data_IF_653120202008
#
_entry.id   IF_653120202008
#
_cell.length_a   1.000
_cell.length_b   1.000
_cell.length_c   1.000
_cell.angle_alpha   90.00
_cell.angle_beta   90.00
_cell.angle_gamma   90.00
#
_symmetry.space_group_name_H-M   'P 1'
#
loop_
_entity.id
_entity.type
_entity.pdbx_description
1 polymer ?
#
# COMPACT_ATOMS: atom_id res chain seq x y z
N UNK A 1 20.07 3.82 11.90
CA UNK A 1 18.77 3.29 12.85
C UNK A 1 18.13 4.39 13.11
N UNK A 2 17.97 5.15 13.52
CA UNK A 2 16.76 6.36 14.39
C UNK A 2 16.18 6.88 12.83
N UNK A 3 16.40 7.29 12.13
CA UNK A 3 16.30 7.35 10.83
C UNK A 3 15.22 6.83 10.22
N UNK A 4 16.07 5.77 9.95
CA UNK A 4 15.06 4.25 9.46
C UNK A 4 14.31 4.23 9.74
N UNK A 5 14.25 3.72 11.28
CA UNK A 5 12.86 4.02 11.58
C UNK A 5 12.02 5.04 12.16
N UNK A 6 12.30 6.18 11.84
CA UNK A 6 11.13 7.20 11.83
C UNK A 6 10.81 6.95 10.33
N UNK A 7 11.38 6.87 9.32
CA UNK A 7 10.83 6.44 8.16
C UNK A 7 9.93 5.44 8.25
N UNK A 8 10.24 4.22 8.42
CA UNK A 8 9.24 3.35 7.49
C UNK A 8 8.27 2.71 8.94
N UNK A 9 8.73 3.41 10.05
CA UNK A 9 7.58 3.67 11.44
C UNK A 9 5.95 4.40 10.92
N UNK A 10 6.87 5.37 10.67
CA UNK A 10 5.52 6.56 10.08
C UNK A 10 4.38 5.49 9.00
N UNK A 11 5.26 4.94 7.99
CA UNK A 11 4.63 4.42 6.75
C UNK A 11 3.87 3.25 7.57
N UNK A 12 4.31 2.01 7.98
CA UNK A 12 3.56 1.24 9.30
C UNK A 12 2.65 1.17 9.48
N UNK A 13 2.41 2.25 10.99
CA UNK A 13 1.76 2.23 11.49
C UNK A 13 0.75 3.10 10.48
N UNK A 14 0.75 3.42 9.55
CA UNK A 14 -0.41 4.84 9.28
C UNK A 14 -1.41 3.98 8.30
N UNK A 15 -0.64 3.18 7.81
CA UNK A 15 -1.05 1.45 6.61
C UNK A 15 -1.78 0.71 7.29
N UNK A 16 -1.38 0.23 8.52
CA UNK A 16 -2.02 -0.71 9.57
C UNK A 16 -3.66 0.01 9.77
N UNK A 17 -3.44 1.53 10.04
CA UNK A 17 -4.78 2.08 10.20
C UNK A 17 -5.60 2.12 9.05
N UNK A 18 -5.35 2.35 8.23
CA UNK A 18 -6.45 1.95 7.14
C UNK A 18 -6.73 0.77 6.65
N UNK A 19 -5.69 -0.23 7.15
CA UNK A 19 -6.22 -1.82 6.88
C UNK A 19 -7.51 -2.20 7.83
N UNK A 20 -6.75 -1.72 9.22
CA UNK A 20 -7.98 -1.98 10.38
C UNK A 20 -9.47 -1.31 10.27
N UNK A 21 -9.28 0.16 9.57
CA UNK A 21 -10.32 0.49 9.04
C UNK A 21 -11.09 0.26 7.75
N UNK A 22 -10.67 -0.28 6.76
CA UNK A 22 -10.85 -1.24 5.84
C UNK A 22 -11.93 -2.33 6.16
N UNK A 23 -11.21 -3.54 7.10
CA UNK A 23 -12.10 -4.54 7.64
C UNK A 23 -13.32 -4.26 8.64
N UNK A 24 -12.97 -3.50 9.56
CA UNK A 24 -14.12 -2.92 9.99
C UNK A 24 -15.31 -2.29 10.11
N UNK A 25 -14.81 -1.51 7.77
CA UNK A 25 -16.06 -0.98 7.05
C UNK A 25 -17.03 -2.31 6.47
N UNK A 26 -16.51 -3.45 6.28
CA UNK A 26 -16.93 -4.41 5.54
C UNK A 26 -18.23 -4.77 5.69
N UNK A 27 -18.49 -5.25 7.14
CA UNK A 27 -19.37 -6.05 7.56
C UNK A 27 -21.30 -5.15 7.15
N UNK A 28 -20.88 -3.10 6.99
CA UNK A 28 -21.57 -2.52 6.84
C UNK A 28 -22.06 -2.90 5.37
N UNK A 29 -21.30 -3.04 4.73
CA UNK A 29 -21.27 -3.64 3.24
C UNK A 29 -22.58 -5.10 2.58
N UNK A 30 -22.11 -5.81 3.35
CA UNK A 30 -22.46 -7.26 2.60
C UNK A 30 -22.75 -8.30 4.16
N UNK A 31 -23.61 -9.37 4.54
CA UNK A 31 -22.86 -10.33 5.40
C UNK A 31 -21.61 -10.89 5.41
N UNK A 32 -21.22 -11.04 6.75
CA UNK A 32 -19.53 -11.08 6.30
C UNK A 32 -19.58 -13.09 6.09
N UNK A 33 -18.15 -13.18 5.17
CA UNK A 33 -18.40 -14.31 4.29
C UNK A 33 -17.49 -15.05 5.81
N UNK A 34 -18.10 -16.86 5.20
CA UNK A 34 -17.19 -17.36 6.22
C UNK A 34 -15.82 -17.35 6.04
N UNK A 35 -15.33 -17.79 7.21
CA UNK A 35 -13.67 -17.65 7.47
C UNK A 35 -13.35 -16.48 7.32
N UNK A 36 -13.93 -15.33 7.69
CA UNK A 36 -12.91 -13.73 7.06
C UNK A 36 -12.34 -13.93 8.59
N UNK A 37 -13.13 -14.23 9.66
CA UNK A 37 -12.16 -13.89 10.72
C UNK A 37 -10.85 -14.46 10.65
N UNK A 38 -10.92 -16.08 10.41
CA UNK A 38 -9.57 -16.97 9.94
C UNK A 38 -8.51 -15.61 9.46
N UNK A 39 -8.89 -15.38 7.78
CA UNK A 39 -8.01 -14.20 7.15
C UNK A 39 -7.81 -12.89 7.81
N UNK A 40 -8.66 -12.46 8.70
CA UNK A 40 -8.06 -11.23 9.43
C UNK A 40 -6.91 -11.42 10.77
N UNK A 41 -7.28 -12.58 11.00
CA UNK A 41 -5.79 -13.33 12.29
C UNK A 41 -4.92 -13.32 11.75
N UNK A 42 -4.86 -14.51 10.12
CA UNK A 42 -4.11 -14.44 9.67
C UNK A 42 -3.06 -13.51 8.78
N UNK A 43 -3.57 -12.17 8.72
CA UNK A 43 -3.16 -10.72 8.06
C UNK A 43 -2.37 -10.32 9.26
N UNK A 44 -3.40 -9.95 10.45
CA UNK A 44 -2.55 -9.46 11.85
C UNK A 44 -1.30 -10.52 12.37
N UNK A 45 -1.18 -11.49 12.12
CA UNK A 45 -0.21 -12.29 12.47
C UNK A 45 0.87 -12.23 11.31
N UNK A 46 0.77 -11.97 10.23
CA UNK A 46 1.59 -11.43 8.78
C UNK A 46 2.06 -10.61 9.48
N UNK A 47 1.56 -9.16 9.58
CA UNK A 47 1.67 -7.99 9.64
C UNK A 47 2.82 -7.92 11.09
N UNK A 48 2.15 -8.56 12.32
CA UNK A 48 3.59 -8.62 13.20
C UNK A 48 4.79 -8.92 12.78
N UNK A 49 4.99 -10.15 11.91
CA UNK A 49 5.94 -10.84 11.78
C UNK A 49 6.83 -9.45 11.09
N UNK A 50 6.06 -8.96 10.13
CA UNK A 50 6.94 -8.14 9.56
C UNK A 50 7.54 -6.64 10.65
N UNK A 51 6.70 -6.02 11.23
CA UNK A 51 6.34 -4.92 12.10
C UNK A 51 8.11 -5.61 12.63
N UNK A 52 7.96 -7.01 13.39
CA UNK A 52 9.33 -7.25 14.22
C UNK A 52 10.19 -7.20 13.54
N UNK A 53 10.37 -8.16 11.57
CA UNK A 53 11.46 -7.68 10.97
C UNK A 53 11.95 -7.28 10.72
N UNK A 54 11.21 -5.49 10.85
CA UNK A 54 11.73 -4.31 10.44
C UNK A 54 12.71 -3.96 11.75
N UNK A 55 11.49 -3.77 13.02
CA UNK A 55 12.31 -3.81 14.03
C UNK A 55 13.91 -4.27 14.27
N UNK A 56 13.91 -5.61 14.04
CA UNK A 56 14.89 -6.13 14.58
C UNK A 56 16.15 -6.50 12.87
N UNK A 57 15.56 -6.56 12.21
CA UNK A 57 16.29 -6.79 10.94
C UNK A 57 17.00 -5.88 10.70
N UNK A 58 16.30 -4.74 10.39
CA UNK A 58 17.17 -3.14 10.47
C UNK A 58 17.70 -2.94 11.02
N UNK A 59 18.14 -3.21 12.01
CA UNK A 59 18.82 -3.10 13.62
C UNK A 59 20.23 -3.86 13.57
N UNK A 60 20.02 -4.93 13.19
CA UNK A 60 20.99 -6.11 13.22
C UNK A 60 22.20 -5.82 11.44
N UNK A 61 20.78 -5.55 10.62
CA UNK A 61 21.79 -5.03 9.29
C UNK A 61 22.33 -4.02 9.43
N UNK A 62 21.70 -3.01 10.03
CA UNK A 62 23.03 -1.46 10.47
C UNK A 62 23.97 -1.45 11.05
N UNK A 63 23.86 -2.62 12.21
CA UNK A 63 24.83 -2.80 13.27
C UNK A 63 26.24 -4.03 12.55
N UNK A 64 26.01 -4.33 11.37
CA UNK A 64 26.69 -5.39 11.15
C UNK A 64 27.17 -6.81 11.76
N UNK A 65 25.89 -7.04 12.09
CA UNK A 65 25.66 -8.41 13.08
C UNK A 65 25.57 -9.20 11.93
N UNK A 66 24.93 -9.34 10.95
CA UNK A 66 24.69 -10.02 10.07
C UNK A 66 25.46 -9.86 8.50
N UNK A 67 25.90 -10.56 7.62
CA UNK A 67 27.20 -10.54 6.56
C UNK A 67 25.97 -10.14 5.15
N UNK A 68 26.47 -9.48 4.81
CA UNK A 68 25.88 -8.57 3.79
C UNK A 68 24.48 -8.79 2.73
N UNK A 69 24.61 -10.37 2.22
CA UNK A 69 24.07 -11.27 1.83
C UNK A 69 22.68 -11.88 2.80
N UNK A 70 22.94 -11.90 4.52
CA UNK A 70 21.89 -12.04 5.04
C UNK A 70 21.11 -10.70 5.55
N UNK A 71 22.25 -9.21 5.50
CA UNK A 71 21.46 -8.35 5.81
C UNK A 71 20.42 -7.75 4.27
N UNK A 72 20.51 -8.18 2.79
CA UNK A 72 19.64 -7.88 2.28
C UNK A 72 18.13 -8.90 2.40
N UNK A 73 18.17 -10.26 2.88
CA UNK A 73 17.21 -10.89 2.98
C UNK A 73 16.94 -10.63 4.23
N UNK A 74 17.01 -10.35 5.28
CA UNK A 74 16.45 -10.04 6.94
C UNK A 74 16.97 -8.89 7.20
N UNK A 75 17.72 -8.34 6.77
CA UNK A 75 18.41 -7.45 7.58
C UNK A 75 17.67 -5.83 7.29
N UNK A 76 18.78 -5.10 6.32
CA UNK A 76 18.26 -3.90 5.61
C UNK A 76 19.14 -3.61 4.28
N UNK A 77 17.97 -3.37 3.48
CA UNK A 77 18.27 -2.96 1.83
C UNK A 77 19.02 -1.98 1.75
N UNK A 78 19.32 -0.55 2.52
CA UNK A 78 20.00 0.28 2.22
C UNK A 78 18.89 1.56 1.58
N UNK A 79 18.35 1.13 1.39
CA UNK A 79 16.71 2.02 0.58
C UNK A 79 15.90 2.81 1.22
N UNK A 80 15.98 4.39 1.05
CA UNK A 80 15.32 5.07 1.73
C UNK A 80 14.15 4.41 1.80
N UNK A 81 12.88 4.70 2.62
CA UNK A 81 11.75 3.88 2.45
C UNK A 81 11.33 2.74 2.09
N UNK A 82 12.33 1.92 1.72
CA UNK A 82 12.54 0.59 1.44
C UNK A 82 13.46 -0.21 2.38
N UNK A 83 13.47 0.24 3.44
CA UNK A 83 14.89 -0.55 4.16
C UNK A 83 14.07 -2.14 4.55
N UNK A 84 13.10 -2.60 4.45
CA UNK A 84 12.79 -4.01 5.21
C UNK A 84 13.89 -5.19 4.53
N UNK A 85 14.13 -6.07 4.86
CA UNK A 85 15.30 -7.18 4.69
C UNK A 85 13.79 -7.91 3.42
N UNK A 86 14.26 -8.68 2.07
CA UNK A 86 13.76 -9.13 0.94
C UNK A 86 12.93 -10.11 1.68
N UNK A 87 12.67 -10.82 2.57
CA UNK A 87 12.16 -11.69 3.14
C UNK A 87 10.50 -11.20 3.44
N UNK A 88 10.92 -10.30 4.56
CA UNK A 88 9.80 -8.87 5.03
C UNK A 88 8.89 -8.80 4.26
N UNK A 89 10.12 -8.26 2.98
CA UNK A 89 8.72 -7.52 2.27
C UNK A 89 7.92 -8.37 1.09
N UNK A 90 8.86 -9.48 0.73
CA UNK A 90 7.43 -10.37 0.27
C UNK A 90 6.18 -11.06 1.25
N UNK A 91 6.60 -10.83 2.41
CA UNK A 91 5.43 -11.69 3.22
C UNK A 91 4.72 -10.13 3.33
N UNK A 92 5.06 -8.90 3.68
CA UNK A 92 4.62 -7.44 3.33
C UNK A 92 3.67 -7.63 2.07
N UNK A 93 4.40 -8.17 1.19
CA UNK A 93 3.54 -7.95 -0.02
C UNK A 93 2.43 -9.45 0.01
N UNK A 94 2.50 -10.20 0.59
CA UNK A 94 1.80 -11.50 0.79
C UNK A 94 0.29 -11.23 1.44
N UNK A 95 0.47 -10.29 2.72
CA UNK A 95 -0.42 -9.64 3.87
C UNK A 95 -0.62 -8.35 2.59
N UNK A 96 -0.55 -7.34 2.15
CA UNK A 96 -1.46 -6.80 1.20
C UNK A 96 -2.27 -7.45 0.23
N UNK A 97 -1.60 -8.29 -0.15
CA UNK A 97 -2.58 -9.45 -1.44
C UNK A 97 -3.66 -9.96 -0.73
N UNK A 98 -3.31 -10.53 0.02
CA UNK A 98 -4.35 -11.04 1.96
C UNK A 98 -5.45 -10.06 1.93
N UNK A 99 -5.02 -8.94 2.04
CA UNK A 99 -6.14 -8.00 2.69
C UNK A 99 -7.19 -7.52 1.35
N UNK A 100 -6.29 -7.15 0.03
CA UNK A 100 -7.05 -6.84 -1.15
C UNK A 100 -8.44 -8.23 -1.24
N UNK A 101 -7.74 -9.94 -1.01
CA UNK A 101 -8.92 -10.53 -1.13
C UNK A 101 -10.00 -10.47 -0.03
N UNK A 102 -9.45 -10.07 1.29
CA UNK A 102 -10.55 -10.03 2.24
C UNK A 102 -11.64 -8.83 2.11
N UNK A 103 -11.51 -7.87 1.13
CA UNK A 103 -12.31 -6.78 1.04
C UNK A 103 -12.97 -7.51 -0.77
N UNK A 104 -12.11 -7.77 -1.30
CA UNK A 104 -12.93 -8.76 -2.49
C UNK A 104 -14.31 -9.26 -2.01
N UNK A 105 -13.89 -10.35 -1.08
CA UNK A 105 -14.72 -11.22 -0.17
C UNK A 105 -15.87 -10.37 0.23
N UNK A 106 -15.40 -9.49 0.89
CA UNK A 106 -16.69 -8.53 1.32
C UNK A 106 -17.42 -8.06 0.40
N UNK A 107 -16.76 -7.18 -0.53
CA UNK A 107 -17.44 -6.51 -1.53
C UNK A 107 -18.12 -7.37 -2.40
N UNK A 108 -17.72 -8.30 -3.33
CA UNK A 108 -18.18 -8.96 -4.45
C UNK A 108 -19.60 -9.45 -4.27
N UNK A 109 -20.17 -9.38 -2.91
CA UNK A 109 -21.47 -9.79 -2.84
C UNK A 109 -22.55 -8.31 -3.57
N UNK A 110 -21.81 -7.52 -3.21
CA UNK A 110 -22.63 -6.27 -3.81
C UNK A 110 -22.41 -5.49 -4.91
N UNK A 111 -21.37 -5.77 -5.75
CA UNK A 111 -20.84 -5.49 -6.78
C UNK A 111 -21.64 -6.35 -8.24
N UNK A 112 -22.49 -5.14 -9.20
CA UNK A 112 -22.97 -5.87 -10.14
C UNK A 112 -22.67 -4.28 -11.36
N UNK A 113 -23.03 -5.13 -12.72
CA UNK A 113 -22.51 -4.22 -13.50
C UNK A 113 -22.89 -2.89 -13.52
N UNK A 114 -23.73 -2.81 -12.65
CA UNK A 114 -24.89 -1.46 -13.11
C UNK A 114 -23.73 -0.24 -11.37
N UNK A 115 -23.30 -1.00 -11.00
CA UNK A 115 -22.45 0.20 -9.60
C UNK A 115 -21.08 -0.72 -9.64
N UNK A 116 -20.35 -1.03 -10.68
CA UNK A 116 -18.81 -1.23 -10.71
C UNK A 116 -17.97 0.26 -10.81
N UNK A 117 -18.48 1.24 -10.54
CA UNK A 117 -18.05 2.56 -10.74
C UNK A 117 -18.50 3.14 -8.99
N UNK A 118 -19.10 2.70 -8.32
CA UNK A 118 -19.60 3.20 -6.84
C UNK A 118 -18.62 3.02 -6.16
N UNK A 119 -18.98 4.17 -4.84
CA UNK A 119 -17.61 4.33 -3.55
C UNK A 119 -17.34 2.58 -3.16
N UNK A 120 -17.87 1.89 -3.10
CA UNK A 120 -17.32 0.30 -2.45
C UNK A 120 -16.33 -0.24 -3.78
N UNK A 121 -17.24 -0.17 -4.88
CA UNK A 121 -15.92 -0.99 -6.35
C UNK A 121 -14.81 -0.34 -5.82
N UNK A 122 -14.77 1.42 -6.45
CA UNK A 122 -13.45 2.21 -5.73
C UNK A 122 -12.64 1.74 -5.13
N UNK A 123 -13.25 1.53 -3.63
CA UNK A 123 -12.54 1.17 -2.70
C UNK A 123 -11.27 -0.08 -2.94
N UNK A 124 -12.14 -1.59 -3.42
CA UNK A 124 -11.58 -2.36 -4.06
C UNK A 124 -10.50 -2.16 -5.14
N UNK A 125 -11.14 -1.19 -6.14
CA UNK A 125 -9.96 -0.92 -7.50
C UNK A 125 -8.71 -0.14 -6.71
N UNK A 126 -9.04 0.82 -6.17
CA UNK A 126 -7.87 1.61 -5.37
C UNK A 126 -6.90 0.86 -4.70
N UNK A 127 -7.48 0.04 -4.09
CA UNK A 127 -6.53 -0.73 -3.10
C UNK A 127 -6.19 -2.32 -3.86
N UNK A 128 -6.49 -2.30 -5.19
CA UNK A 128 -5.66 -3.42 -6.37
C UNK A 128 -4.45 -2.30 -6.59
N UNK A 129 -4.54 -1.58 -7.26
CA UNK A 129 -3.56 -0.79 -7.81
C UNK A 129 -2.83 -0.08 -6.85
N UNK A 130 -3.28 -0.07 -5.34
CA UNK A 130 -2.19 0.29 -4.34
C UNK A 130 -0.56 -0.90 -4.00
N UNK A 131 -1.78 -1.71 -3.92
CA UNK A 131 -0.78 -2.98 -3.81
C UNK A 131 -0.23 -4.08 -4.67
N UNK A 132 -0.45 -3.51 -6.17
CA UNK A 132 0.28 -3.68 -7.36
C UNK A 132 1.49 -2.43 -7.56
N UNK A 133 1.32 -1.20 -7.22
CA UNK A 133 2.43 -0.08 -7.09
C UNK A 133 3.84 -0.69 -5.96
N UNK A 134 3.34 -1.13 -5.11
CA UNK A 134 3.99 -1.94 -4.24
C UNK A 134 4.97 -3.43 -4.87
N UNK A 135 4.43 -4.06 -5.63
CA UNK A 135 5.16 -5.12 -6.60
C UNK A 135 7.11 -4.35 -7.19
N UNK A 136 6.26 -3.15 -7.53
CA UNK A 136 7.79 -2.89 -8.15
C UNK A 136 8.96 -2.56 -7.72
N UNK A 137 8.96 -2.26 -6.12
CA UNK A 137 9.93 -2.41 -5.06
C UNK A 137 10.66 -4.09 -5.44
N UNK A 138 10.22 -4.91 -5.40
CA UNK A 138 10.90 -5.95 -6.32
C UNK A 138 11.90 -5.96 -7.36
N UNK A 139 11.77 -5.47 -7.84
CA UNK A 139 12.56 -4.87 -9.54
C UNK A 139 14.09 -4.11 -8.89
N UNK A 140 14.22 -3.80 -7.34
CA UNK A 140 15.35 -2.91 -7.34
C UNK A 140 16.28 -4.34 -6.62
N UNK A 141 17.33 -4.20 -6.97
CA UNK A 141 18.52 -5.23 -6.59
C UNK A 141 20.08 -4.89 -6.61
N UNK A 142 20.36 -5.31 -5.51
CA UNK A 142 21.71 -4.73 -5.40
C UNK A 142 22.90 -4.75 -6.36
N UNK A 143 22.34 -5.51 -7.56
CA UNK A 143 23.78 -5.73 -8.31
C UNK A 143 23.34 -4.71 -9.35
N UNK A 144 22.06 -3.64 -9.39
CA UNK A 144 21.35 -3.05 -10.45
C UNK A 144 22.20 -1.20 -10.62
N UNK A 145 22.52 -0.98 -11.39
CA UNK A 145 22.54 0.40 -11.54
C UNK A 145 21.79 1.43 -10.78
N UNK A 146 22.02 2.15 -9.87
CA UNK A 146 21.77 2.90 -8.95
C UNK A 146 20.48 4.04 -9.84
N UNK A 147 20.33 4.11 -10.86
CA UNK A 147 19.65 4.97 -11.38
C UNK A 147 18.08 4.27 -11.67
N UNK A 148 18.75 2.74 -11.74
CA UNK A 148 17.53 2.13 -12.46
C UNK A 148 16.58 1.68 -11.16
N UNK A 149 17.42 1.19 -10.45
CA UNK A 149 16.96 0.66 -8.75
C UNK A 149 16.41 2.21 -8.40
N UNK A 150 16.64 3.61 -8.41
CA UNK A 150 15.64 4.68 -7.55
C UNK A 150 14.80 4.85 -8.72
N UNK A 151 14.58 4.58 -10.02
CA UNK A 151 13.36 4.41 -10.71
C UNK A 151 12.27 3.75 -9.99
N UNK A 152 13.26 2.17 -9.66
CA UNK A 152 11.56 1.27 -9.19
C UNK A 152 11.49 1.76 -8.02
N UNK A 153 12.55 2.50 -7.05
CA UNK A 153 11.97 2.60 -5.88
C UNK A 153 11.09 4.29 -5.68
N UNK A 154 11.18 4.82 -6.30
CA UNK A 154 10.18 5.82 -7.00
C UNK A 154 9.13 5.21 -7.38
N UNK A 155 8.96 4.31 -8.56
CA UNK A 155 7.64 3.57 -9.07
C UNK A 155 7.15 3.52 -8.08
N UNK A 156 7.52 2.79 -7.11
CA UNK A 156 7.12 1.98 -5.73
C UNK A 156 6.16 3.22 -4.89
N UNK A 157 7.39 4.64 -3.79
CA UNK A 157 7.59 5.11 -3.63
C UNK A 157 6.25 6.20 -3.72
N UNK A 158 6.73 7.27 -4.55
CA UNK A 158 5.96 8.21 -5.26
C UNK A 158 4.42 7.75 -6.01
N UNK A 159 4.24 6.46 -7.12
CA UNK A 159 2.83 5.84 -7.14
C UNK A 159 1.61 5.40 -6.55
N UNK A 160 2.53 5.11 -5.19
CA UNK A 160 2.18 4.19 -3.99
C UNK A 160 1.28 5.14 -3.36
N UNK A 161 2.29 6.39 -2.93
CA UNK A 161 1.75 7.41 -2.04
C UNK A 161 1.07 8.32 -2.49
N UNK A 162 0.79 9.01 -3.72
CA UNK A 162 0.12 10.09 -4.49
C UNK A 162 -0.52 9.52 -5.43
N UNK A 163 -0.61 8.32 -6.09
CA UNK A 163 -1.46 8.10 -6.74
C UNK A 163 -2.85 7.29 -5.99
N UNK A 164 -2.52 6.04 -5.10
CA UNK A 164 -3.05 5.22 -4.29
C UNK A 164 -3.52 6.17 -2.39
N UNK A 165 -2.64 6.65 -1.98
CA UNK A 165 -3.43 7.30 -0.96
C UNK A 165 -4.45 8.16 -1.12
N UNK A 166 -4.23 9.39 -2.13
CA UNK A 166 -5.00 10.49 -2.64
C UNK A 166 -6.48 9.82 -2.94
N UNK A 167 -6.67 8.50 -3.79
CA UNK A 167 -7.62 7.87 -4.50
C UNK A 167 -8.55 7.71 -2.92
N UNK A 168 -7.44 6.53 -2.45
CA UNK A 168 -8.26 5.67 -1.24
C UNK A 168 -8.83 6.79 -0.23
N UNK A 169 -8.06 7.90 0.52
CA UNK A 169 -8.55 9.03 1.20
C UNK A 169 -9.76 9.74 0.74
N UNK A 170 -9.60 10.05 -0.97
CA UNK A 170 -11.24 10.86 -1.03
C UNK A 170 -12.53 9.71 -1.15
N UNK A 171 -12.28 8.61 -1.90
CA UNK A 171 -13.29 7.09 -1.39
C UNK A 171 -13.64 7.51 -0.35
N UNK A 172 -13.03 7.05 0.62
CA UNK A 172 -13.55 7.09 2.18
C UNK A 172 -14.00 7.63 2.54
N UNK A 173 -13.54 9.74 2.82
CA UNK A 173 -13.87 10.06 2.98
C UNK A 173 -15.38 10.69 2.13
N UNK A 174 -15.76 10.63 1.03
CA UNK A 174 -16.80 10.85 0.12
C UNK A 174 -18.24 9.45 0.63
N UNK A 175 -17.28 8.35 1.12
CA UNK A 175 -18.30 7.62 1.10
C UNK A 175 -18.60 8.03 2.29
N UNK A 176 -18.10 8.48 3.80
CA UNK A 176 -18.49 9.07 5.09
C UNK A 176 -19.18 9.87 4.91
N UNK A 177 -18.97 11.06 4.32
CA UNK A 177 -20.01 11.96 3.88
C UNK A 177 -21.68 11.73 3.30
N UNK A 178 -21.42 10.59 2.88
CA UNK A 178 -22.91 9.92 1.99
C UNK A 178 -23.34 9.45 3.18
N UNK A 179 -22.59 8.73 4.20
CA UNK A 179 -23.39 8.03 4.98
C UNK A 179 -24.06 9.07 6.37
N UNK A 180 -23.29 10.21 6.61
CA UNK A 180 -23.36 10.85 7.17
C UNK A 180 -24.89 12.08 6.42
N UNK A 181 -25.36 11.90 5.03
CA UNK A 181 -26.16 12.27 4.43
C UNK A 181 -26.13 13.74 4.03
N UNK A 182 -24.40 14.25 4.21
CA UNK A 182 -24.07 15.55 3.71
C UNK A 182 -23.93 15.85 2.17
N UNK A 183 -23.92 14.47 1.61
CA UNK A 183 -23.35 14.37 0.17
C UNK A 183 -24.53 13.83 -0.69
N UNK A 184 -24.69 13.80 -1.82
CA UNK A 184 -25.70 13.01 -2.81
C UNK A 184 -24.77 11.79 -3.06
N UNK A 185 -25.05 10.30 -3.21
CA UNK A 185 -24.55 9.20 -3.68
C UNK A 185 -24.19 9.79 -5.21
N UNK A 186 -24.63 10.43 -6.11
CA UNK A 186 -23.93 10.44 -7.61
C UNK A 186 -23.00 11.90 -7.38
N UNK A 187 -23.42 12.58 -6.39
CA UNK A 187 -22.07 13.93 -6.19
C UNK A 187 -20.71 13.16 -6.00
N UNK A 188 -20.36 12.00 -4.72
CA UNK A 188 -19.63 11.68 -4.56
C UNK A 188 -19.02 10.57 -5.48
N UNK A 189 -19.59 10.08 -6.62
CA UNK A 189 -19.05 8.92 -7.47
C UNK A 189 -18.73 10.01 -8.33
N UNK A 190 -19.37 10.99 -8.80
CA UNK A 190 -18.46 11.99 -10.11
C UNK A 190 -17.00 12.66 -9.48
N UNK A 191 -16.77 13.22 -8.17
CA UNK A 191 -16.04 13.92 -7.90
C UNK A 191 -14.99 12.67 -7.35
N UNK A 192 -15.20 11.55 -7.09
CA UNK A 192 -14.00 10.40 -7.13
C UNK A 192 -13.52 10.24 -8.31
N UNK A 193 -14.45 10.31 -9.39
CA UNK A 193 -14.34 9.92 -10.95
C UNK A 193 -13.10 10.74 -11.59
N UNK A 194 -13.44 12.10 -11.34
CA UNK A 194 -12.25 12.98 -11.80
C UNK A 194 -10.92 13.27 -10.89
N UNK A 195 -11.28 13.15 -9.35
CA UNK A 195 -9.93 12.99 -8.65
C UNK A 195 -9.45 11.77 -9.08
N UNK A 196 -9.75 10.67 -9.11
CA UNK A 196 -8.88 9.58 -9.83
C UNK A 196 -8.51 9.76 -11.57
N UNK A 197 -9.01 10.37 -12.24
CA UNK A 197 -8.30 10.90 -13.57
C UNK A 197 -7.25 12.05 -13.68
N UNK A 198 -7.13 12.92 -12.46
CA UNK A 198 -6.70 14.33 -12.33
C UNK A 198 -5.34 13.35 -11.28
N UNK A 199 -4.97 12.62 -10.61
CA UNK A 199 -3.99 11.99 -9.66
C UNK A 199 -3.95 10.93 -10.32
N UNK A 200 -4.03 10.44 -11.36
CA UNK A 200 -3.39 9.36 -12.73
C UNK A 200 -2.55 10.19 -13.27
N UNK A 201 -3.05 11.71 -14.15
CA UNK A 201 -2.21 11.96 -15.07
C UNK A 201 -1.04 13.22 -14.03
N UNK A 202 -1.76 13.58 -13.28
CA UNK A 202 -0.66 14.19 -12.11
C UNK A 202 0.56 13.63 -11.66
N UNK A 203 -0.14 12.44 -10.99
CA UNK A 203 1.65 11.27 -10.60
C UNK A 203 2.37 10.64 -11.70
N UNK A 204 1.28 10.02 -12.50
CA UNK A 204 1.96 9.31 -13.46
C UNK A 204 3.45 10.24 -13.93
N UNK A 205 3.07 11.70 -14.74
CA UNK A 205 3.86 12.70 -14.85
C UNK A 205 5.02 13.34 -14.14
N UNK A 206 4.52 13.45 -12.82
CA UNK A 206 4.97 13.87 -11.28
C UNK A 206 5.68 13.15 -10.76
N UNK A 207 6.21 12.01 -11.01
CA UNK A 207 7.14 11.09 -10.55
C UNK A 207 8.69 11.40 -11.46
N UNK A 208 8.74 12.03 -12.34
CA UNK A 208 9.90 12.17 -12.85
C UNK A 208 10.78 13.82 -11.96
N UNK A 209 9.68 14.05 -11.35
CA UNK A 209 10.48 15.32 -10.31
C UNK A 209 11.74 14.15 -9.57
N UNK A 210 11.86 13.64 -9.64
CA UNK A 210 12.53 13.03 -8.95
C UNK A 210 13.80 12.33 -9.53
N UNK A 211 13.84 12.30 -10.62
CA UNK A 211 14.78 11.94 -11.59
C UNK A 211 15.58 13.27 -11.87
N UNK A 212 15.40 14.69 -11.88
CA UNK A 212 16.03 15.45 -11.81
C UNK A 212 17.53 15.84 -12.26
N UNK A 213 17.94 14.92 -11.18
CA UNK A 213 19.38 14.76 -10.82
C UNK A 213 20.21 13.77 -10.41
N UNK A 214 19.28 12.12 -10.85
CA UNK A 214 19.63 11.11 -11.38
C UNK A 214 20.30 10.84 -12.51
N UNK A 215 21.42 10.97 -12.95
CA UNK A 215 22.01 10.42 -14.63
C UNK A 215 21.00 10.45 -15.21
N UNK A 216 19.52 10.47 -15.44
CA UNK A 216 18.51 10.25 -16.30
C UNK A 216 19.08 11.44 -16.90
N UNK A 217 19.28 11.15 -18.69
CA UNK A 217 18.82 12.13 -19.90
C UNK A 217 17.59 13.26 -19.93
#
# INVERSE_FOLDING_TARGET
VSRSYHAILQIYWFFMCWVGYTIFFLPRLTKVPKGQNFLINLLFVMSVIVALGCVFGIYAGQRGWIDDKMAYLFGSQGWEFIELGRVFQWILLAAFSLWIYIIYRGVKPWISVKNVWSVPAWLLWGSGVMVLFLFFSVLMTPDSNFAISDYWRWMTVHMWVEVTFKVFTTVIVAYLLVQMGLVTRMMAERVIFLAVMLFFVTAINGISHNFYWIAKP
#
